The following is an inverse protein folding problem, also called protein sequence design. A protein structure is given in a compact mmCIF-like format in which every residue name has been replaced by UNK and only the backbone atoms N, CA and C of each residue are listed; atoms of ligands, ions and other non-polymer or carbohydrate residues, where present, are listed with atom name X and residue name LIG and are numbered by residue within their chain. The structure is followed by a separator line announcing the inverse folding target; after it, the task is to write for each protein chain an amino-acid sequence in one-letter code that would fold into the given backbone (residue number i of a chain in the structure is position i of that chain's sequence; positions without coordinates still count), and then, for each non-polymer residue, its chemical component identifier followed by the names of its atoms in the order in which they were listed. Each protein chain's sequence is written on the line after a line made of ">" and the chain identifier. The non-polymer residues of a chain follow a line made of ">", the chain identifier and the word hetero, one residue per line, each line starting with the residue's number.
data_IF_193755496276
#
_entry.id   IF_193755496276
#
_cell.length_a   1.000
_cell.length_b   1.000
_cell.length_c   1.000
_cell.angle_alpha   90.00
_cell.angle_beta   90.00
_cell.angle_gamma   90.00
#
_symmetry.space_group_name_H-M   'P 1'
#
loop_
_entity.id
_entity.type
_entity.pdbx_description
1 polymer ?
#
# COMPACT_ATOMS: atom_id res chain seq x y z
N UNK A 1 8.68 -20.33 -12.73
CA UNK A 1 7.43 -20.00 -11.69
C UNK A 1 6.23 -20.52 -11.68
N UNK A 2 5.31 -20.54 -11.10
CA UNK A 2 3.63 -20.82 -11.06
C UNK A 2 3.48 -19.25 -11.31
N UNK A 3 2.14 -19.39 -12.34
CA UNK A 3 1.38 -17.95 -12.10
C UNK A 3 0.95 -17.28 -11.06
N UNK A 4 0.87 -18.21 -10.12
CA UNK A 4 0.91 -17.96 -8.76
C UNK A 4 1.42 -16.66 -8.18
N UNK A 5 3.10 -17.39 -8.02
CA UNK A 5 4.40 -17.00 -7.22
C UNK A 5 4.53 -15.96 -7.83
N UNK A 6 4.58 -15.42 -9.71
CA UNK A 6 4.66 -14.28 -10.13
C UNK A 6 3.25 -13.40 -10.10
N UNK A 7 2.01 -13.52 -9.57
CA UNK A 7 1.38 -12.33 -9.15
C UNK A 7 1.66 -12.01 -7.71
N UNK A 8 1.75 -12.91 -6.79
CA UNK A 8 2.47 -12.84 -5.03
C UNK A 8 3.41 -11.72 -5.52
N UNK A 9 4.59 -12.19 -5.94
CA UNK A 9 5.99 -11.40 -6.31
C UNK A 9 5.52 -10.16 -7.05
N UNK A 10 5.11 -9.76 -8.15
CA UNK A 10 4.64 -8.46 -8.49
C UNK A 10 4.02 -8.01 -7.30
N UNK A 11 3.00 -8.31 -7.29
CA UNK A 11 1.80 -7.47 -5.67
C UNK A 11 3.18 -6.93 -4.42
N UNK A 12 3.40 -8.27 -4.05
CA UNK A 12 4.42 -7.68 -3.18
C UNK A 12 5.60 -7.21 -3.45
N UNK A 13 6.35 -6.65 -4.58
CA UNK A 13 7.46 -5.96 -4.75
C UNK A 13 7.12 -4.16 -5.34
N UNK A 14 5.34 -4.27 -5.50
CA UNK A 14 4.62 -2.86 -5.47
C UNK A 14 4.25 -2.49 -4.09
N UNK A 15 4.26 -3.20 -3.49
CA UNK A 15 3.52 -2.78 -1.97
C UNK A 15 4.81 -2.59 -1.01
N UNK A 16 5.31 -3.23 -1.12
CA UNK A 16 7.05 -3.03 -0.89
C UNK A 16 7.66 -1.70 -1.02
N UNK A 17 7.60 -1.78 -2.18
CA UNK A 17 7.94 -0.07 -2.92
C UNK A 17 7.34 0.98 -2.64
N UNK A 18 5.35 1.09 -2.54
CA UNK A 18 4.32 2.15 -1.61
C UNK A 18 5.19 2.45 -0.70
N UNK A 19 5.45 1.40 0.52
CA UNK A 19 5.74 1.58 1.83
C UNK A 19 6.58 2.38 1.97
N UNK A 20 8.09 1.45 1.18
CA UNK A 20 9.23 2.76 1.23
C UNK A 20 9.33 4.40 0.50
N UNK A 21 8.01 4.60 -0.05
CA UNK A 21 7.82 5.75 -0.43
C UNK A 21 6.95 6.46 0.56
N UNK A 22 6.27 5.57 1.14
CA UNK A 22 5.26 6.76 2.53
C UNK A 22 6.80 6.70 3.57
N UNK A 23 7.36 5.71 3.87
CA UNK A 23 8.80 6.21 4.91
C UNK A 23 9.60 7.73 4.25
N UNK A 24 9.55 7.48 3.20
CA UNK A 24 10.05 8.76 2.44
C UNK A 24 9.80 10.10 2.53
N UNK A 25 8.43 9.79 2.50
CA UNK A 25 6.94 10.94 3.02
C UNK A 25 7.16 11.42 4.51
N UNK A 26 7.23 9.83 4.98
CA UNK A 26 7.45 10.41 6.93
C UNK A 26 8.63 11.29 7.00
N UNK A 27 9.83 10.96 6.36
CA UNK A 27 11.26 11.26 6.60
C UNK A 27 10.89 13.07 6.56
N UNK A 28 10.59 13.12 5.49
CA UNK A 28 10.17 14.67 4.98
C UNK A 28 8.97 15.56 5.86
N UNK A 29 8.01 14.54 6.18
CA UNK A 29 7.06 15.40 6.74
C UNK A 29 8.10 15.99 8.39
N UNK A 30 8.77 14.71 8.93
CA UNK A 30 9.65 15.04 10.22
C UNK A 30 10.64 16.43 9.98
N UNK A 31 10.90 17.47 8.88
CA UNK A 31 11.82 18.42 8.48
C UNK A 31 10.97 19.21 8.17
N UNK A 32 9.39 18.95 8.24
CA UNK A 32 8.60 20.06 7.90
C UNK A 32 8.30 21.03 9.73
N UNK A 33 8.07 22.16 9.40
CA UNK A 33 7.48 22.99 10.93
C UNK A 33 6.00 23.54 11.18
N UNK A 34 5.34 23.61 11.86
CA UNK A 34 3.93 24.55 12.09
C UNK A 34 2.98 23.44 11.52
N UNK A 35 2.07 24.29 10.63
CA UNK A 35 0.82 23.48 10.54
C UNK A 35 1.21 22.45 9.35
N UNK A 36 2.15 22.66 8.36
CA UNK A 36 2.27 21.79 7.46
C UNK A 36 3.03 20.23 7.96
N UNK A 37 3.51 20.57 9.46
CA UNK A 37 3.94 19.27 9.66
C UNK A 37 2.93 18.46 10.38
N UNK A 38 2.05 19.08 10.49
CA UNK A 38 0.45 18.27 11.39
C UNK A 38 -0.33 17.72 10.17
N UNK A 39 -0.70 19.01 9.12
CA UNK A 39 -1.30 17.81 7.57
C UNK A 39 -0.07 17.00 7.12
N UNK A 40 0.52 16.87 6.89
CA UNK A 40 1.62 15.82 6.38
C UNK A 40 1.47 14.72 7.20
N UNK A 41 1.57 14.78 8.54
CA UNK A 41 1.67 13.65 9.66
C UNK A 41 0.29 12.63 9.78
N UNK A 42 -1.15 13.88 9.38
CA UNK A 42 -2.41 12.79 9.67
C UNK A 42 -2.37 11.99 8.74
N UNK A 43 -2.02 12.91 7.19
CA UNK A 43 -2.20 12.14 5.80
C UNK A 43 -1.24 11.28 5.83
N UNK A 44 -0.14 11.32 6.26
CA UNK A 44 0.77 9.91 6.45
C UNK A 44 0.03 8.68 6.82
N UNK A 45 -0.24 9.52 8.34
CA UNK A 45 -0.92 8.16 9.10
C UNK A 45 -2.22 6.98 8.08
N UNK A 46 -3.09 8.44 7.72
CA UNK A 46 -4.20 7.77 6.65
C UNK A 46 -3.57 6.80 5.73
N UNK A 47 -2.51 7.13 5.00
CA UNK A 47 -1.48 6.07 3.91
C UNK A 47 -1.17 4.53 4.90
N UNK A 48 -0.43 4.96 6.01
CA UNK A 48 -0.58 3.55 6.69
C UNK A 48 -1.63 2.88 7.22
N UNK A 49 -2.56 3.30 7.73
CA UNK A 49 -3.89 2.71 7.77
C UNK A 49 -4.69 1.74 6.36
N UNK A 50 -4.32 2.45 4.98
CA UNK A 50 -4.89 1.89 4.04
C UNK A 50 -3.81 0.55 3.25
N UNK A 51 -2.62 1.38 3.56
CA UNK A 51 -1.62 -0.46 3.29
C UNK A 51 -1.47 -1.10 4.13
N UNK A 52 -2.02 -1.49 5.77
CA UNK A 52 -2.07 -2.66 6.47
C UNK A 52 -3.55 -3.43 5.72
N UNK A 53 -4.73 -3.19 5.16
CA UNK A 53 -5.24 -4.06 4.65
C UNK A 53 -4.93 -4.75 3.24
N UNK A 54 -3.91 -3.51 2.39
CA UNK A 54 -3.17 -4.22 1.53
C UNK A 54 -2.25 -5.88 1.86
N UNK A 55 -1.27 -5.60 2.92
CA UNK A 55 -0.14 -5.97 3.54
C UNK A 55 -1.05 -7.22 3.82
N UNK A 56 -2.25 -7.08 4.65
CA UNK A 56 -2.94 -8.32 5.01
C UNK A 56 -3.74 -9.17 4.36
N UNK A 57 -4.08 -8.72 2.99
CA UNK A 57 -4.47 -9.68 1.78
C UNK A 57 -3.67 -9.67 0.90
N UNK A 58 -2.22 -10.00 0.75
CA UNK A 58 -0.95 -10.03 0.21
C UNK A 58 -0.81 -11.23 1.26
N UNK A 59 -0.59 -11.30 2.48
CA UNK A 59 -0.35 -12.16 3.41
C UNK A 59 -1.57 -13.76 3.24
N UNK A 60 -2.78 -13.11 3.15
CA UNK A 60 -4.02 -14.16 2.67
C UNK A 60 -3.64 -14.91 1.67
N UNK A 61 -3.33 -14.06 0.44
CA UNK A 61 -3.05 -14.66 -1.04
C UNK A 61 -1.68 -15.34 -0.91
N UNK A 62 -1.00 -15.46 -0.07
CA UNK A 62 -0.04 -16.31 -0.34
C UNK A 62 0.28 -17.82 0.23
N UNK A 63 -1.04 -17.76 1.10
CA UNK A 63 -1.38 -18.81 2.02
C UNK A 63 -2.93 -19.40 1.35
N UNK A 64 -3.44 -18.40 0.71
CA UNK A 64 -4.63 -19.26 -0.33
C UNK A 64 -4.33 -20.99 -0.55
N UNK A 65 -5.13 -22.07 -0.62
CA UNK A 65 -5.32 -23.43 -1.15
C UNK A 65 -5.60 -22.54 -2.51
N UNK A 66 -5.68 -23.91 -3.38
CA UNK A 66 -6.06 -23.41 -5.41
C UNK A 66 -7.62 -23.07 -5.02
N UNK A 67 -8.53 -24.12 -4.55
CA UNK A 67 -9.82 -23.65 -4.45
C UNK A 67 -10.52 -22.20 -3.98
N UNK A 68 -9.62 -21.54 -3.81
CA UNK A 68 -10.10 -20.22 -3.01
C UNK A 68 -9.21 -19.21 -3.75
N UNK A 69 -7.88 -19.57 -4.12
CA UNK A 69 -6.86 -18.58 -4.69
C UNK A 69 -7.21 -17.63 -5.35
N UNK A 70 -8.02 -17.55 -6.82
CA UNK A 70 -8.90 -16.75 -7.58
C UNK A 70 -9.28 -15.80 -7.29
N UNK A 71 -10.16 -15.80 -5.89
CA UNK A 71 -11.32 -15.12 -5.47
C UNK A 71 -10.75 -13.96 -4.33
N UNK A 72 -9.17 -14.63 -3.53
CA UNK A 72 -8.30 -13.94 -2.26
C UNK A 72 -7.40 -13.02 -3.54
N UNK A 73 -6.97 -13.49 -4.79
CA UNK A 73 -6.19 -12.93 -5.91
C UNK A 73 -7.36 -11.05 -6.39
N UNK A 74 -8.66 -11.41 -6.92
CA UNK A 74 -9.20 -10.67 -7.20
C UNK A 74 -9.61 -9.29 -5.96
N UNK A 75 -9.83 -10.09 -4.81
CA UNK A 75 -9.96 -8.89 -3.19
C UNK A 75 -8.87 -8.29 -3.25
N UNK A 76 -6.94 -8.97 -3.18
CA UNK A 76 -6.08 -8.51 -2.98
C UNK A 76 -5.79 -6.90 -3.96
N UNK A 77 -6.12 -7.73 -5.29
CA UNK A 77 -6.14 -6.41 -6.48
C UNK A 77 -7.20 -5.14 -6.15
N UNK A 78 -8.51 -5.37 -5.43
CA UNK A 78 -9.42 -4.70 -5.49
C UNK A 78 -8.75 -3.35 -4.27
N UNK A 79 -8.35 -3.87 -3.17
CA UNK A 79 -7.54 -3.32 -1.66
C UNK A 79 -6.38 -2.74 -2.06
N UNK A 80 -5.66 -3.38 -3.03
CA UNK A 80 -4.19 -2.84 -3.48
C UNK A 80 -4.89 -1.39 -4.32
N UNK A 81 -5.82 -1.54 -5.24
CA UNK A 81 -6.24 -0.32 -6.74
C UNK A 81 -6.57 0.93 -5.74
N UNK A 82 -7.33 0.40 -4.69
CA UNK A 82 -7.97 1.63 -3.86
C UNK A 82 -6.67 2.54 -2.74
N UNK A 83 -5.61 1.48 -2.52
CA UNK A 83 -4.34 1.94 -1.93
C UNK A 83 -3.58 2.76 -2.87
N UNK A 84 -3.25 2.31 -3.79
CA UNK A 84 -2.45 3.09 -5.35
C UNK A 84 -3.34 4.42 -5.37
N UNK A 85 -4.82 4.15 -5.12
CA UNK A 85 -5.33 5.19 -5.72
C UNK A 85 -5.18 6.37 -4.48
N UNK A 86 -5.58 6.09 -3.36
CA UNK A 86 -4.99 6.91 -1.81
C UNK A 86 -3.45 7.77 -1.70
N UNK A 87 -2.46 6.74 -2.32
CA UNK A 87 -1.29 7.30 -2.53
C UNK A 87 -1.13 8.37 -3.27
N UNK A 88 -1.34 8.17 -4.57
CA UNK A 88 -1.29 9.17 -5.72
C UNK A 88 -2.25 10.33 -4.97
N UNK A 89 -3.55 10.46 -5.12
CA UNK A 89 -4.60 11.57 -4.53
C UNK A 89 -3.55 12.40 -3.23
N UNK A 90 -2.68 11.57 -2.12
CA UNK A 90 -1.82 12.38 -1.29
C UNK A 90 -0.72 12.63 -2.32
N UNK A 91 -0.05 12.21 -2.76
CA UNK A 91 0.89 12.47 -3.96
C UNK A 91 0.90 14.11 -4.96
N UNK A 92 -0.63 13.95 -5.45
CA UNK A 92 -1.04 15.19 -5.84
C UNK A 92 -1.64 16.15 -5.53
N UNK A 93 -2.01 16.36 -3.92
CA UNK A 93 -2.31 17.55 -2.94
C UNK A 93 -0.73 17.94 -2.23
N UNK A 94 0.75 17.40 -2.74
CA UNK A 94 1.72 17.63 -2.17
C UNK A 94 2.72 18.84 -3.29
N UNK A 95 1.96 18.93 -4.48
CA UNK A 95 2.06 19.80 -5.66
C UNK A 95 1.92 21.16 -5.33
#
# INVERSE_FOLDING_TARGET
>A
MSRREEIIARLKEQLDHLNQQIDVLEAKAQQASGEAKQQYAARIAQLKEMARPANEKLGELVAAGEDRWQKIEAETEKVYKAFVHSYNYFKSQLK
#
